data_IF_954728583410
#
_entry.id   IF_954728583410
#
_cell.length_a   1.000
_cell.length_b   1.000
_cell.length_c   1.000
_cell.angle_alpha   90.00
_cell.angle_beta   90.00
_cell.angle_gamma   90.00
#
_symmetry.space_group_name_H-M   'P 1'
#
loop_
_entity.id
_entity.type
_entity.pdbx_description
1 polymer ?
#
# COMPACT_ATOMS: atom_id res chain seq x y z
N UNK A 1 -16.39 13.83 -2.30
CA UNK A 1 -16.00 12.58 -3.06
C UNK A 1 -14.94 12.75 -3.72
N UNK A 2 -13.40 12.75 -3.03
CA UNK A 2 -12.06 12.95 -3.43
C UNK A 2 -12.02 11.17 -3.84
N UNK A 3 -12.30 10.76 -4.95
CA UNK A 3 -11.17 9.75 -5.39
C UNK A 3 -10.27 9.85 -6.05
N UNK A 4 -9.05 9.74 -5.10
CA UNK A 4 -7.79 10.31 -5.72
C UNK A 4 -7.13 9.11 -7.03
N UNK A 5 -6.15 10.00 -7.23
CA UNK A 5 -5.27 8.99 -8.51
C UNK A 5 -4.53 8.44 -7.98
N UNK A 6 -4.55 7.00 -8.49
CA UNK A 6 -3.31 6.00 -7.83
C UNK A 6 -2.05 6.45 -7.70
N UNK A 7 -1.44 6.09 -6.93
CA UNK A 7 0.10 7.03 -6.25
C UNK A 7 1.14 5.70 -6.27
N UNK A 8 1.76 5.42 -7.18
CA UNK A 8 3.06 4.51 -7.52
C UNK A 8 4.40 5.56 -6.56
N UNK A 9 5.02 5.06 -6.28
CA UNK A 9 6.36 5.24 -4.89
C UNK A 9 7.03 6.00 -6.14
N UNK A 10 8.22 6.98 -6.41
CA UNK A 10 9.17 7.57 -7.14
C UNK A 10 10.70 6.73 -7.09
N UNK A 11 10.58 5.70 -5.98
CA UNK A 11 11.08 4.58 -5.72
C UNK A 11 11.07 3.24 -6.39
N UNK A 12 9.65 3.14 -6.99
CA UNK A 12 9.14 2.26 -8.07
C UNK A 12 10.39 1.82 -8.96
N UNK A 13 10.88 0.76 -9.56
CA UNK A 13 11.64 1.06 -10.77
C UNK A 13 10.84 0.37 -11.81
N UNK A 14 10.96 -0.13 -12.94
CA UNK A 14 10.28 -0.10 -14.24
C UNK A 14 10.17 -1.73 -13.75
N UNK A 15 10.68 -2.89 -13.43
CA UNK A 15 10.27 -3.93 -12.77
C UNK A 15 8.54 -3.29 -11.82
N UNK A 16 8.04 -4.85 -12.36
CA UNK A 16 6.14 -4.96 -12.38
C UNK A 16 5.69 -5.47 -10.55
N UNK A 17 6.52 -5.25 -9.94
CA UNK A 17 6.50 -5.22 -8.16
C UNK A 17 5.87 -4.87 -7.19
N UNK A 18 5.07 -3.13 -7.62
CA UNK A 18 5.28 -2.41 -7.22
C UNK A 18 3.66 -1.63 -6.16
N UNK A 19 3.87 -1.15 -4.89
CA UNK A 19 2.85 -1.42 -4.37
C UNK A 19 2.12 0.46 -4.64
N UNK A 20 1.13 0.39 -5.08
CA UNK A 20 0.22 1.75 -5.59
C UNK A 20 -0.91 2.21 -4.38
N UNK A 21 -1.22 3.56 -3.99
CA UNK A 21 -1.97 3.69 -3.21
C UNK A 21 -2.77 4.42 -3.04
N UNK A 22 -4.00 5.05 -2.87
CA UNK A 22 -5.03 5.72 -3.07
C UNK A 22 -5.65 5.94 -1.64
N UNK A 23 -6.45 7.42 -1.68
CA UNK A 23 -7.01 8.36 -0.54
C UNK A 23 -8.63 7.50 -1.55
N UNK A 24 -9.32 6.59 -0.34
CA UNK A 24 -10.85 5.97 -0.54
C UNK A 24 -11.73 6.71 0.17
N UNK A 25 -11.94 7.85 0.70
CA UNK A 25 -12.38 8.47 1.99
C UNK A 25 -13.62 7.71 2.62
N UNK A 26 -13.84 7.19 3.47
CA UNK A 26 -12.57 7.11 4.64
C UNK A 26 -11.56 6.38 4.77
N UNK A 27 -11.54 5.52 3.63
CA UNK A 27 -10.66 4.47 3.62
C UNK A 27 -9.34 5.00 2.79
N UNK A 28 -8.41 3.95 3.18
CA UNK A 28 -7.18 3.87 2.18
C UNK A 28 -7.01 2.27 1.29
N UNK A 29 -6.86 2.42 0.16
CA UNK A 29 -6.77 1.31 -0.86
C UNK A 29 -5.30 0.85 -0.95
N UNK A 30 -4.55 0.02 -1.28
CA UNK A 30 -3.56 -0.21 -1.78
C UNK A 30 -3.67 -1.57 -2.55
N UNK A 31 -3.22 -1.71 -3.54
CA UNK A 31 -3.11 -2.48 -4.72
C UNK A 31 -1.35 -2.92 -5.15
N UNK A 32 -0.69 -4.12 -5.91
CA UNK A 32 0.08 -4.55 -6.44
C UNK A 32 -0.20 -3.96 -7.97
N UNK A 33 1.37 -3.41 -8.66
CA UNK A 33 1.09 -3.23 -10.23
C UNK A 33 0.87 -4.21 -11.00
N UNK A 34 1.13 -5.50 -10.51
CA UNK A 34 0.72 -6.59 -11.71
C UNK A 34 -0.83 -6.97 -11.50
N UNK A 35 -1.00 -7.03 -10.08
CA UNK A 35 -2.19 -7.30 -9.51
C UNK A 35 -3.62 -6.47 -9.05
N UNK A 36 -3.51 -6.07 -10.00
CA UNK A 36 -4.52 -4.50 -10.35
C UNK A 36 -6.03 -4.67 -9.80
N UNK A 37 -6.42 -5.52 -9.73
CA UNK A 37 -8.12 -6.36 -9.18
C UNK A 37 -8.35 -6.41 -7.65
N UNK A 38 -6.62 -6.90 -7.46
CA UNK A 38 -6.44 -7.06 -5.85
C UNK A 38 -6.39 -6.10 -5.47
N UNK A 39 -7.37 -5.81 -4.72
CA UNK A 39 -7.79 -3.95 -3.72
C UNK A 39 -7.83 -4.50 -2.26
N UNK A 40 -6.47 -4.15 -1.09
CA UNK A 40 -6.81 -4.37 -0.09
C UNK A 40 -7.13 -2.94 0.22
N UNK A 41 -8.32 -2.83 1.11
CA UNK A 41 -8.92 -1.94 1.56
C UNK A 41 -8.47 -1.88 3.29
N UNK A 42 -8.34 -0.38 3.79
CA UNK A 42 -7.89 -0.27 5.24
C UNK A 42 -8.13 0.82 5.39
N UNK A 43 -8.02 1.46 7.30
CA UNK A 43 -8.21 2.94 7.47
C UNK A 43 -7.05 3.67 7.70
N UNK A 44 -6.83 4.84 6.83
CA UNK A 44 -5.76 5.67 7.25
C UNK A 44 -4.75 5.07 8.52
N UNK A 45 -5.54 4.82 9.70
CA UNK A 45 -4.68 4.57 11.40
C UNK A 45 -4.26 3.33 11.03
N UNK A 46 -5.25 2.13 10.44
CA UNK A 46 -4.17 0.65 10.74
C UNK A 46 -3.36 0.86 9.20
N UNK A 47 -3.26 1.41 8.48
CA UNK A 47 -2.14 1.63 7.36
C UNK A 47 -0.87 2.75 8.10
N UNK A 48 -0.81 3.11 9.18
CA UNK A 48 0.22 4.20 9.56
C UNK A 48 0.74 2.99 10.75
N UNK A 49 0.02 2.52 11.59
CA UNK A 49 0.59 1.76 12.40
C UNK A 49 1.00 0.55 11.47
N UNK A 50 0.80 -0.08 10.49
CA UNK A 50 1.11 -1.51 9.81
C UNK A 50 2.80 -0.62 9.48
N UNK A 51 2.95 0.52 8.45
CA UNK A 51 4.31 1.03 8.11
C UNK A 51 5.24 0.90 9.59
N UNK A 52 4.86 1.68 11.07
CA UNK A 52 5.32 1.61 11.87
C UNK A 52 5.95 -0.04 12.50
N UNK A 53 5.15 -0.69 12.81
CA UNK A 53 5.43 -1.89 12.46
C UNK A 53 6.27 -2.43 11.30
N UNK A 54 6.77 -2.23 10.17
CA UNK A 54 7.58 -2.78 9.16
C UNK A 54 8.78 -2.02 9.34
N UNK A 55 8.81 -0.52 9.93
CA UNK A 55 9.56 -0.10 9.93
C UNK A 55 10.46 -0.62 11.17
N UNK A 56 10.01 -1.26 12.27
CA UNK A 56 10.71 -1.78 13.01
C UNK A 56 10.89 -3.20 12.98
N UNK A 57 10.70 -3.59 12.05
CA UNK A 57 10.86 -4.69 11.55
C UNK A 57 10.18 -6.02 12.27
N UNK A 58 9.21 -5.09 12.91
CA UNK A 58 7.78 -6.28 13.29
C UNK A 58 8.06 -8.18 12.01
N UNK A 59 7.42 -7.64 10.98
CA UNK A 59 6.97 -8.27 9.84
C UNK A 59 8.16 -9.15 9.60
N UNK A 60 9.39 -9.23 9.50
CA UNK A 60 11.10 -9.26 9.29
C UNK A 60 10.96 -11.00 9.41
N UNK A 61 10.09 -11.63 9.98
CA UNK A 61 10.25 -12.79 10.38
C UNK A 61 8.76 -13.90 9.47
N UNK A 62 8.57 -13.41 9.03
CA UNK A 62 7.94 -13.79 7.33
C UNK A 62 8.55 -13.39 6.41
N UNK A 63 9.46 -15.11 6.63
CA UNK A 63 10.26 -15.24 5.41
C UNK A 63 9.37 -15.84 4.26
N UNK A 64 9.62 -15.51 2.95
CA UNK A 64 8.96 -16.47 1.96
C UNK A 64 9.30 -17.48 1.59
#
# INVERSE_FOLDING_TARGET
MTDSAWQKSTYSGATDNCVEVRAARPHVELRESDAREAVVRTTPTALATFLLATKAGEFDHHTP
#
